data_IF_459688690664
#
_entry.id   IF_459688690664
#
_cell.length_a   1.000
_cell.length_b   1.000
_cell.length_c   1.000
_cell.angle_alpha   90.00
_cell.angle_beta   90.00
_cell.angle_gamma   90.00
#
_symmetry.space_group_name_H-M   'P 1'
#
loop_
_entity.id
_entity.type
_entity.pdbx_description
1 polymer ?
#
# COMPACT_ATOMS: atom_id res chain seq x y z
N UNK A 1 7.71 19.70 -7.66
CA UNK A 1 7.71 18.71 -6.63
C UNK A 1 7.40 17.41 -7.10
N UNK A 2 8.49 16.28 -6.78
CA UNK A 2 8.44 14.75 -7.08
C UNK A 2 7.22 14.14 -6.89
N UNK A 3 6.45 14.58 -5.74
CA UNK A 3 5.79 13.01 -5.05
C UNK A 3 4.63 13.12 -5.79
N UNK A 4 4.50 11.37 -5.50
CA UNK A 4 3.05 11.14 -5.67
C UNK A 4 2.21 10.16 -4.99
N UNK A 5 1.04 10.93 -4.70
CA UNK A 5 0.00 10.61 -3.29
C UNK A 5 -0.28 9.51 -3.39
N UNK A 6 -0.25 8.63 -4.50
CA UNK A 6 -0.67 7.35 -4.60
C UNK A 6 -2.52 6.93 -4.55
N UNK A 7 -3.00 5.89 -5.25
CA UNK A 7 -4.54 6.00 -5.88
C UNK A 7 -4.96 5.99 -4.65
N UNK A 8 -4.49 4.97 -3.72
CA UNK A 8 -5.05 4.61 -2.02
C UNK A 8 -5.76 5.82 -1.42
N UNK A 9 -4.35 6.33 -1.32
CA UNK A 9 -4.36 8.23 -0.66
C UNK A 9 -5.42 8.75 -0.99
N UNK A 10 -5.18 8.78 -2.63
CA UNK A 10 -5.99 10.09 -3.14
C UNK A 10 -7.52 10.01 -3.30
N UNK A 11 -7.95 8.72 -3.32
CA UNK A 11 -9.45 8.06 -3.40
C UNK A 11 -9.85 8.23 -2.11
N UNK A 12 -9.11 7.66 -0.57
CA UNK A 12 -9.51 8.25 0.61
C UNK A 12 -10.26 9.25 1.02
N UNK A 13 -8.59 10.51 0.30
CA UNK A 13 -8.80 11.85 0.53
C UNK A 13 -10.48 12.21 0.20
N UNK A 14 -10.73 11.88 -1.25
CA UNK A 14 -11.87 12.34 -2.07
C UNK A 14 -12.99 11.82 -1.62
N UNK A 15 -13.02 10.41 -0.92
CA UNK A 15 -13.92 9.99 -0.60
C UNK A 15 -14.58 10.70 0.66
N UNK A 16 -13.42 11.02 1.92
CA UNK A 16 -14.02 11.63 3.53
C UNK A 16 -13.60 12.84 3.47
N UNK A 17 -12.46 13.78 2.77
CA UNK A 17 -12.88 15.51 2.76
C UNK A 17 -14.03 16.24 2.19
N UNK A 18 -14.60 15.86 1.08
CA UNK A 18 -15.48 16.61 0.84
C UNK A 18 -16.83 16.75 2.09
N UNK A 19 -16.97 15.38 2.67
CA UNK A 19 -17.94 15.82 3.38
C UNK A 19 -17.77 17.06 4.91
N UNK A 20 -16.48 16.97 5.17
CA UNK A 20 -15.66 18.07 6.28
C UNK A 20 -16.05 19.28 5.62
N UNK A 21 -15.32 19.24 4.69
CA UNK A 21 -15.56 20.69 4.13
C UNK A 21 -17.05 21.22 3.98
N UNK A 22 -18.04 20.46 3.44
CA UNK A 22 -19.31 21.03 3.40
C UNK A 22 -20.12 21.14 5.00
N UNK A 23 -20.01 20.08 5.38
CA UNK A 23 -20.45 20.63 7.14
C UNK A 23 -19.61 21.95 7.85
N UNK A 24 -18.29 21.73 7.64
CA UNK A 24 -17.55 23.12 7.90
C UNK A 24 -18.32 24.55 7.18
N UNK A 25 -18.45 24.41 6.17
CA UNK A 25 -19.47 25.60 5.20
C UNK A 25 -20.73 26.00 5.96
N UNK A 26 -21.48 24.60 6.15
CA UNK A 26 -23.01 24.76 6.77
C UNK A 26 -23.07 25.55 7.96
N UNK A 27 -21.89 25.47 8.99
CA UNK A 27 -21.65 25.64 10.37
C UNK A 27 -21.18 27.38 10.35
N UNK A 28 -20.39 27.39 9.59
CA UNK A 28 -19.58 28.27 9.68
C UNK A 28 -20.09 29.84 9.01
N UNK A 29 -20.52 29.48 7.62
CA UNK A 29 -20.71 30.26 6.54
C UNK A 29 -21.95 31.03 6.12
N UNK A 30 -22.40 32.30 6.62
CA UNK A 30 -23.61 32.72 6.17
C UNK A 30 -24.17 31.98 4.36
N UNK A 31 -25.33 31.20 4.44
CA UNK A 31 -25.42 30.83 3.55
C UNK A 31 -26.55 32.17 2.37
N UNK A 32 -26.07 31.72 1.39
CA UNK A 32 -26.61 32.13 0.10
C UNK A 32 -27.37 31.55 -0.61
N UNK A 33 -28.70 31.56 -1.13
CA UNK A 33 -29.80 30.57 -2.05
C UNK A 33 -29.21 30.73 -3.14
N UNK A 34 -28.31 31.79 -3.32
CA UNK A 34 -27.87 31.73 -4.78
C UNK A 34 -26.52 31.02 -5.38
N UNK A 35 -25.88 30.76 -4.03
CA UNK A 35 -24.76 29.93 -4.26
C UNK A 35 -24.42 28.64 -3.79
N UNK A 36 -24.46 27.55 -4.59
CA UNK A 36 -23.93 26.45 -4.07
C UNK A 36 -22.63 25.97 -3.30
N UNK A 37 -22.05 25.16 -2.72
CA UNK A 37 -20.66 24.72 -2.07
C UNK A 37 -20.28 23.85 -2.82
N UNK A 38 -19.14 24.77 -3.92
CA UNK A 38 -18.61 23.22 -4.43
C UNK A 38 -17.23 22.91 -4.22
N UNK A 39 -17.19 21.42 -3.61
CA UNK A 39 -15.88 20.92 -2.92
C UNK A 39 -15.61 20.03 -4.35
N UNK A 40 -14.40 20.24 -4.67
CA UNK A 40 -13.21 19.35 -5.34
C UNK A 40 -12.06 18.65 -4.33
N UNK A 41 -11.67 17.56 -4.53
CA UNK A 41 -10.40 17.15 -4.25
C UNK A 41 -9.33 16.32 -5.55
N UNK A 42 -8.05 16.66 -5.21
CA UNK A 42 -7.08 15.73 -6.20
C UNK A 42 -5.97 16.15 -5.82
N UNK A 43 -5.06 15.66 -6.46
CA UNK A 43 -3.93 15.41 -6.35
C UNK A 43 -3.48 16.84 -6.58
N UNK A 44 -2.64 17.57 -5.97
CA UNK A 44 -1.63 18.44 -6.46
C UNK A 44 -0.62 18.15 -7.65
N UNK A 45 -1.25 18.46 -8.58
CA UNK A 45 0.33 19.16 -9.84
C UNK A 45 1.22 20.51 -9.74
N UNK A 46 2.68 19.99 -10.31
CA UNK A 46 3.59 20.66 -9.89
C UNK A 46 3.18 22.10 -10.97
N UNK A 47 2.07 22.12 -11.53
CA UNK A 47 1.92 22.98 -13.25
C UNK A 47 0.71 23.92 -12.37
N UNK A 48 -0.06 24.04 -11.18
CA UNK A 48 -0.65 24.98 -10.75
C UNK A 48 0.06 26.19 -9.88
N UNK A 49 0.12 27.23 -10.89
CA UNK A 49 0.14 28.57 -10.71
C UNK A 49 -0.36 28.72 -9.38
N UNK A 50 -0.16 29.77 -8.45
CA UNK A 50 -0.73 29.89 -7.56
C UNK A 50 -0.63 31.39 -7.60
N UNK A 51 -2.14 32.41 -7.06
CA UNK A 51 -1.64 33.59 -7.18
C UNK A 51 -0.73 34.15 -5.97
N UNK A 52 0.23 34.42 -6.30
CA UNK A 52 0.94 35.10 -5.26
C UNK A 52 0.67 36.43 -4.14
N UNK A 53 -0.69 36.33 -4.26
CA UNK A 53 -1.06 37.33 -3.53
C UNK A 53 -1.69 36.46 -1.90
N UNK A 54 -2.04 35.28 -2.37
CA UNK A 54 -2.54 34.43 -1.11
C UNK A 54 -1.92 34.43 0.14
N UNK A 55 -2.89 34.60 1.17
CA UNK A 55 -1.90 34.31 2.47
C UNK A 55 -1.60 32.75 2.98
N UNK A 56 -1.05 32.14 3.03
CA UNK A 56 -0.88 31.37 3.37
C UNK A 56 -0.89 31.06 4.84
N UNK A 57 -1.58 30.02 5.34
CA UNK A 57 -1.57 29.94 6.81
C UNK A 57 -1.67 28.04 6.97
N UNK A 58 -0.87 27.49 7.95
CA UNK A 58 -0.34 26.54 8.24
C UNK A 58 -0.88 25.72 9.68
N UNK A 59 -0.59 24.55 9.91
CA UNK A 59 -0.21 23.95 10.66
C UNK A 59 0.70 22.84 10.57
N UNK A 60 1.85 22.61 11.58
CA UNK A 60 2.83 21.70 10.87
C UNK A 60 2.80 20.24 11.94
N UNK A 61 2.78 19.15 12.24
CA UNK A 61 3.06 17.79 12.81
C UNK A 61 4.13 17.51 12.28
N UNK A 62 4.45 16.07 13.39
CA UNK A 62 5.21 15.03 12.72
C UNK A 62 5.46 14.50 11.71
N UNK A 63 4.07 14.27 11.13
CA UNK A 63 3.31 13.53 10.22
C UNK A 63 3.06 14.46 9.27
N UNK A 64 3.67 15.64 9.28
CA UNK A 64 3.23 16.66 7.85
C UNK A 64 2.67 17.66 8.23
N UNK A 65 2.04 18.52 6.91
CA UNK A 65 1.65 19.90 7.46
C UNK A 65 0.32 19.91 6.61
N UNK A 66 -0.67 20.76 7.18
CA UNK A 66 -1.97 21.07 6.35
C UNK A 66 -1.73 22.42 6.26
N UNK A 67 -2.16 23.03 4.93
CA UNK A 67 -2.24 24.41 4.67
C UNK A 67 -3.35 24.98 4.04
N UNK A 68 -3.65 26.25 4.46
CA UNK A 68 -5.00 26.77 4.32
C UNK A 68 -4.40 28.31 3.44
N UNK A 69 -5.45 28.51 2.21
CA UNK A 69 -5.32 29.84 1.77
C UNK A 69 -6.63 30.17 1.00
N UNK A 70 -7.21 31.24 0.78
CA UNK A 70 -7.99 31.81 0.22
C UNK A 70 -8.60 32.87 0.65
N UNK A 71 -9.56 33.71 0.34
CA UNK A 71 -10.99 34.54 0.70
C UNK A 71 -11.71 34.01 1.84
N UNK A 72 -11.41 33.47 2.81
CA UNK A 72 -12.18 33.56 4.34
C UNK A 72 -12.73 33.98 4.15
N UNK A 73 -12.98 35.27 4.72
CA UNK A 73 -13.58 36.08 4.84
C UNK A 73 -14.94 36.71 3.70
N UNK A 74 -14.56 36.69 2.69
CA UNK A 74 -15.91 36.63 1.94
C UNK A 74 -16.58 35.08 1.80
N UNK A 75 -15.89 34.23 2.54
CA UNK A 75 -16.88 32.74 2.25
C UNK A 75 -17.74 32.70 3.20
N UNK A 76 -17.56 33.34 4.33
CA UNK A 76 -17.95 33.22 5.68
C UNK A 76 -19.31 34.06 5.89
N UNK A 77 -18.62 35.40 5.56
CA UNK A 77 -19.56 36.56 5.88
C UNK A 77 -20.56 36.84 4.36
N UNK A 78 -20.17 36.08 3.13
CA UNK A 78 -20.92 35.73 2.00
C UNK A 78 -21.26 37.30 1.48
N UNK A 79 -22.28 37.49 1.07
CA UNK A 79 -23.43 38.63 0.92
C UNK A 79 -23.33 40.24 1.49
N UNK A 80 -23.18 39.50 3.02
CA UNK A 80 -22.84 40.49 4.37
C UNK A 80 -21.35 41.08 4.66
N UNK A 81 -20.93 40.49 3.50
CA UNK A 81 -18.77 41.04 3.74
C UNK A 81 -19.24 42.98 3.80
N UNK A 82 -20.19 43.34 3.16
CA UNK A 82 -19.96 45.03 3.07
C UNK A 82 -20.35 45.73 4.19
N UNK A 83 -21.01 44.12 5.04
CA UNK A 83 -21.13 45.28 6.61
C UNK A 83 -20.85 44.42 7.31
N UNK A 84 -20.06 43.91 7.08
CA UNK A 84 -18.84 42.77 7.93
C UNK A 84 -17.88 43.75 8.97
N UNK A 85 -17.90 43.94 10.00
CA UNK A 85 -17.22 44.63 11.30
C UNK A 85 -15.83 44.25 10.84
N UNK A 86 -14.89 45.63 10.38
CA UNK A 86 -13.46 45.38 10.19
C UNK A 86 -12.97 46.03 11.46
N UNK A 87 -13.01 44.92 12.72
CA UNK A 87 -12.94 45.26 13.85
C UNK A 87 -12.25 43.73 14.39
N UNK A 88 -11.55 43.78 15.65
CA UNK A 88 -10.90 42.51 16.06
C UNK A 88 -11.48 41.41 16.16
N UNK A 89 -13.24 41.67 15.97
CA UNK A 89 -13.87 39.97 16.23
C UNK A 89 -14.35 39.72 15.22
N UNK A 90 -14.24 40.24 13.78
CA UNK A 90 -14.58 39.88 12.88
C UNK A 90 -13.43 38.69 12.14
N UNK A 91 -12.20 39.49 12.78
CA UNK A 91 -10.89 38.80 12.49
C UNK A 91 -10.08 37.38 12.72
N UNK A 92 -10.89 37.74 14.92
CA UNK A 92 -10.64 36.75 15.60
C UNK A 92 -12.09 35.42 15.18
N UNK A 93 -13.08 35.96 14.12
CA UNK A 93 -13.83 34.91 14.40
C UNK A 93 -13.40 34.17 12.93
N UNK A 94 -12.56 34.90 11.61
CA UNK A 94 -12.11 33.91 10.74
C UNK A 94 -11.00 33.08 11.11
N UNK A 95 -10.28 33.68 11.67
CA UNK A 95 -9.20 32.31 12.38
C UNK A 95 -9.72 31.45 13.03
N UNK A 96 -10.87 31.60 13.92
CA UNK A 96 -11.44 30.90 14.49
C UNK A 96 -11.83 29.41 13.25
N UNK A 97 -12.86 30.25 12.55
CA UNK A 97 -13.38 29.41 11.72
C UNK A 97 -12.36 28.87 11.00
N UNK A 98 -11.31 28.98 10.51
CA UNK A 98 -10.09 28.35 9.72
C UNK A 98 -9.52 27.61 10.51
N UNK A 99 -9.27 27.65 11.81
CA UNK A 99 -8.52 26.70 12.65
C UNK A 99 -9.66 25.59 13.04
N UNK A 100 -11.02 25.83 12.68
CA UNK A 100 -12.54 24.82 12.97
C UNK A 100 -12.01 23.47 11.58
N UNK A 101 -11.86 24.51 10.68
CA UNK A 101 -11.63 23.56 9.18
C UNK A 101 -10.31 22.78 9.35
N UNK A 102 -9.32 23.37 9.81
CA UNK A 102 -7.75 22.35 9.69
C UNK A 102 -8.53 21.20 11.02
N UNK A 103 -8.93 21.42 11.92
CA UNK A 103 -9.19 20.57 13.27
C UNK A 103 -10.37 19.37 12.55
N UNK A 104 -11.12 19.71 12.08
CA UNK A 104 -12.25 18.92 11.39
C UNK A 104 -11.45 18.15 10.90
N UNK A 105 -10.71 18.70 9.65
CA UNK A 105 -9.69 17.65 8.60
C UNK A 105 -8.81 16.84 9.52
N UNK A 106 -7.70 16.88 10.22
CA UNK A 106 -6.86 16.32 11.10
C UNK A 106 -7.61 15.20 11.96
N UNK A 107 -9.45 15.56 12.51
CA UNK A 107 -9.67 14.66 13.13
C UNK A 107 -10.17 13.39 12.41
N UNK A 108 -10.53 13.57 11.11
CA UNK A 108 -11.38 12.68 10.10
C UNK A 108 -10.52 11.88 9.57
N UNK A 109 -8.70 12.42 9.64
CA UNK A 109 -7.67 11.91 9.35
C UNK A 109 -7.11 10.97 10.36
N UNK A 110 -7.27 10.70 11.83
CA UNK A 110 -7.11 10.74 13.03
C UNK A 110 -5.79 11.33 12.92
N UNK A 111 -5.69 12.21 13.25
CA UNK A 111 -4.56 13.75 13.93
C UNK A 111 -4.95 14.24 14.62
N UNK A 112 -3.96 14.84 15.64
CA UNK A 112 -4.39 15.35 16.98
C UNK A 112 -4.72 16.80 16.28
N UNK A 113 -5.53 17.43 16.96
CA UNK A 113 -5.74 18.95 16.31
C UNK A 113 -5.12 20.02 16.82
N UNK A 114 -4.89 21.08 16.69
CA UNK A 114 -3.91 22.59 16.91
C UNK A 114 -4.53 23.31 17.33
N UNK A 115 -3.75 23.90 18.39
CA UNK A 115 -4.21 25.23 18.89
C UNK A 115 -4.49 26.49 17.96
N UNK A 116 -3.08 26.61 17.03
CA UNK A 116 -2.60 27.95 16.19
C UNK A 116 -2.34 27.84 15.22
N UNK A 117 -2.43 28.40 14.09
CA UNK A 117 -2.33 28.29 12.75
C UNK A 117 -0.90 29.21 12.78
N UNK A 118 -0.04 29.20 11.92
CA UNK A 118 1.47 30.11 11.61
C UNK A 118 1.26 30.50 10.37
N UNK A 119 1.42 31.78 9.77
CA UNK A 119 0.93 32.72 8.88
C UNK A 119 2.09 32.13 7.83
N UNK A 120 2.49 31.91 6.62
CA UNK A 120 2.89 31.28 5.67
C UNK A 120 3.83 32.39 4.86
N UNK A 121 4.92 33.34 4.66
CA UNK A 121 4.86 34.49 3.48
C UNK A 121 4.87 33.78 2.31
N UNK A 122 5.19 32.54 2.13
CA UNK A 122 4.73 32.23 0.73
C UNK A 122 4.17 30.48 0.47
N UNK A 123 3.97 29.83 -0.21
CA UNK A 123 3.47 28.69 -0.67
C UNK A 123 4.10 27.55 0.33
N UNK A 124 3.30 26.75 0.96
CA UNK A 124 3.69 25.25 1.77
C UNK A 124 5.33 25.12 1.41
N UNK A 125 6.29 24.85 1.72
CA UNK A 125 7.37 24.25 1.08
C UNK A 125 7.43 22.89 1.68
N UNK A 126 6.02 21.92 1.40
CA UNK A 126 6.45 20.91 1.29
C UNK A 126 7.71 20.32 0.87
N UNK A 127 8.77 19.62 1.53
CA UNK A 127 10.01 18.84 1.21
C UNK A 127 9.78 18.28 -0.59
N UNK A 128 11.48 18.63 -1.39
CA UNK A 128 11.08 18.70 -2.63
C UNK A 128 10.39 16.49 -3.21
N UNK A 129 10.23 15.73 -2.36
CA UNK A 129 9.64 14.64 -2.85
C UNK A 129 8.01 14.27 -2.05
N UNK A 130 7.59 15.48 -0.98
CA UNK A 130 6.30 15.43 -0.34
C UNK A 130 5.34 15.29 -1.57
N UNK A 131 4.80 14.27 -1.77
CA UNK A 131 3.02 14.27 -2.14
C UNK A 131 1.93 15.01 -1.54
N UNK A 132 1.35 15.98 -2.70
CA UNK A 132 0.41 16.59 -1.86
C UNK A 132 -1.27 16.28 -2.46
N UNK A 133 -2.25 15.99 -1.49
CA UNK A 133 -3.76 16.56 -2.20
C UNK A 133 -4.47 17.75 -1.67
N UNK A 134 -4.83 18.55 -2.62
CA UNK A 134 -5.83 19.60 -2.54
C UNK A 134 -7.00 19.31 -2.85
N UNK A 135 -7.77 20.09 -1.34
CA UNK A 135 -9.21 20.34 -1.11
C UNK A 135 -9.24 21.59 -1.65
N UNK A 136 -10.63 21.87 -2.13
CA UNK A 136 -10.92 23.31 -3.47
C UNK A 136 -12.16 23.05 -2.56
N UNK A 137 -13.03 24.04 -1.82
CA UNK A 137 -13.90 25.05 -1.81
C UNK A 137 -14.03 26.17 -2.90
N UNK A 138 -15.69 25.80 -3.44
CA UNK A 138 -15.62 27.33 -3.81
C UNK A 138 -17.20 27.83 -3.67
N UNK A 139 -17.26 28.93 -3.65
CA UNK A 139 -18.83 29.37 -3.51
C UNK A 139 -18.85 30.59 -4.08
N UNK A 140 -19.65 30.82 -5.36
CA UNK A 140 -20.05 31.87 -6.04
C UNK A 140 -18.12 32.36 -6.71
N UNK A 141 -17.73 33.62 -6.19
CA UNK A 141 -16.06 33.77 -6.65
C UNK A 141 -15.46 33.78 -5.28
N UNK A 142 -15.80 33.34 -4.33
CA UNK A 142 -14.79 33.23 -3.38
C UNK A 142 -14.38 31.57 -3.55
N UNK A 143 -12.81 31.67 -3.16
CA UNK A 143 -12.44 30.01 -3.09
C UNK A 143 -11.64 29.79 -1.89
N UNK A 144 -11.25 28.73 -1.03
CA UNK A 144 -10.88 28.44 -0.18
C UNK A 144 -10.17 27.32 -0.57
N UNK A 145 -8.40 27.42 -0.31
CA UNK A 145 -7.59 26.34 -1.19
C UNK A 145 -7.08 25.35 0.46
N UNK A 146 -7.15 24.09 0.49
CA UNK A 146 -6.65 23.49 1.74
C UNK A 146 -6.03 22.50 1.04
N UNK A 147 -4.35 22.70 1.15
CA UNK A 147 -3.30 21.53 1.09
C UNK A 147 -2.78 20.54 1.81
N UNK A 148 -2.65 19.42 1.79
CA UNK A 148 -2.54 18.08 2.71
C UNK A 148 -1.27 17.43 2.12
N UNK A 149 -0.35 17.55 3.28
CA UNK A 149 0.51 16.37 3.06
C UNK A 149 -0.19 14.86 3.12
N UNK A 150 0.33 14.17 2.02
CA UNK A 150 -0.16 12.88 2.07
C UNK A 150 0.35 11.86 3.08
N UNK A 151 1.23 12.16 3.62
CA UNK A 151 1.85 11.42 4.94
C UNK A 151 0.80 11.60 5.76
N UNK A 152 -0.13 12.65 5.92
CA UNK A 152 -0.90 12.47 7.02
C UNK A 152 -2.28 11.68 6.70
N UNK A 153 -2.57 11.39 5.51
CA UNK A 153 -3.54 10.34 5.64
C UNK A 153 -3.20 9.21 5.97
N UNK A 154 -2.01 8.33 6.45
CA UNK A 154 -1.09 7.25 6.62
C UNK A 154 -2.17 6.87 7.81
N UNK A 155 -2.49 7.97 8.62
CA UNK A 155 -3.12 7.60 10.23
C UNK A 155 -4.89 7.43 9.68
N UNK A 156 -5.35 7.47 9.31
CA UNK A 156 -6.54 6.84 8.69
C UNK A 156 -6.86 6.04 7.50
N UNK A 157 -5.31 5.45 6.68
CA UNK A 157 -5.20 4.43 5.82
C UNK A 157 -5.49 3.34 6.77
N UNK A 158 -6.48 1.72 6.68
CA UNK A 158 -6.30 1.21 7.52
C UNK A 158 -4.67 0.16 8.03
N UNK A 159 -4.74 0.22 9.04
CA UNK A 159 -3.25 -0.73 9.26
C UNK A 159 -3.08 -1.18 8.61
N UNK A 160 -1.55 -1.91 7.67
CA UNK A 160 -1.73 -2.82 6.53
C UNK A 160 -1.65 -3.99 7.60
N UNK A 161 -2.73 -5.35 6.93
CA UNK A 161 -2.72 -6.50 7.38
C UNK A 161 -1.59 -7.03 7.64
N UNK A 162 -1.20 -7.46 8.55
CA UNK A 162 0.30 -8.16 8.92
C UNK A 162 0.32 -8.94 7.60
N UNK A 163 1.39 -8.33 6.42
CA UNK A 163 1.51 -9.60 5.85
C UNK A 163 2.90 -10.62 6.35
N UNK A 164 1.79 -11.84 6.22
CA UNK A 164 2.61 -13.29 6.60
C UNK A 164 4.58 -12.83 5.86
N UNK A 165 5.04 -13.26 7.02
CA UNK A 165 6.83 -12.66 6.64
C UNK A 165 6.96 -13.70 5.10
N UNK A 166 8.07 -13.16 4.92
CA UNK A 166 8.32 -13.46 3.14
C UNK A 166 9.47 -14.97 4.41
N UNK A 167 9.55 -16.09 4.14
CA UNK A 167 10.15 -17.15 4.37
C UNK A 167 11.33 -17.75 3.38
N UNK A 168 12.56 -17.78 3.93
CA UNK A 168 13.16 -17.75 3.74
C UNK A 168 13.56 -18.93 2.58
N UNK A 169 14.19 -19.03 0.66
CA UNK A 169 13.40 -20.24 0.63
C UNK A 169 14.39 -21.81 1.01
N UNK A 170 15.27 -21.44 1.44
CA UNK A 170 15.53 -22.87 1.82
C UNK A 170 14.81 -23.37 2.91
N UNK A 171 14.05 -22.71 3.48
CA UNK A 171 13.08 -23.24 4.96
C UNK A 171 11.87 -23.38 4.02
N UNK A 172 11.58 -22.77 3.23
CA UNK A 172 10.17 -23.54 2.30
C UNK A 172 10.58 -24.90 1.17
N UNK A 173 11.65 -24.64 0.75
CA UNK A 173 12.11 -25.88 0.33
C UNK A 173 12.41 -27.11 1.45
N UNK A 174 13.01 -26.93 2.81
CA UNK A 174 13.98 -27.91 3.72
C UNK A 174 12.59 -28.82 3.99
N UNK A 175 11.46 -28.94 3.73
CA UNK A 175 10.12 -29.62 4.43
C UNK A 175 9.39 -30.39 2.79
N UNK A 176 10.34 -29.94 1.96
CA UNK A 176 9.28 -30.79 1.26
C UNK A 176 9.64 -32.41 0.73
N UNK A 177 8.98 -32.97 0.96
CA UNK A 177 8.98 -34.60 0.56
C UNK A 177 9.39 -34.85 -0.58
N UNK A 178 10.65 -35.77 -0.69
CA UNK A 178 10.55 -36.19 -2.27
C UNK A 178 10.31 -37.77 -2.28
N UNK A 179 9.69 -38.36 -3.09
CA UNK A 179 9.77 -39.80 -3.30
C UNK A 179 11.26 -39.72 -4.19
N UNK A 180 12.34 -40.45 -3.97
CA UNK A 180 13.46 -41.51 -4.57
C UNK A 180 13.11 -42.93 -4.80
N UNK A 181 13.14 -43.41 -6.39
CA UNK A 181 13.30 -44.92 -6.61
C UNK A 181 14.19 -45.34 -7.08
N UNK A 182 14.56 -46.58 -6.81
CA UNK A 182 16.13 -47.43 -7.16
C UNK A 182 15.37 -48.09 -8.28
N UNK A 183 16.15 -48.33 -9.19
CA UNK A 183 16.08 -49.44 -10.44
C UNK A 183 16.74 -50.08 -10.43
N UNK A 184 16.43 -51.92 -10.58
CA UNK A 184 17.29 -52.60 -10.95
C UNK A 184 17.02 -53.57 -12.18
N UNK A 185 17.24 -53.15 -13.47
CA UNK A 185 16.86 -53.82 -14.56
C UNK A 185 17.23 -55.65 -14.13
N UNK A 186 16.18 -56.49 -14.15
CA UNK A 186 16.06 -57.76 -13.56
C UNK A 186 15.88 -58.43 -15.08
N UNK A 187 15.21 -58.39 -15.76
CA UNK A 187 14.90 -59.00 -16.51
C UNK A 187 13.75 -58.59 -17.58
N UNK A 188 13.70 -58.70 -19.05
CA UNK A 188 12.80 -58.59 -20.13
C UNK A 188 12.36 -59.91 -20.57
N UNK A 189 10.99 -59.72 -20.62
CA UNK A 189 10.47 -60.54 -20.65
C UNK A 189 9.38 -60.29 -22.12
N UNK A 190 9.00 -61.32 -22.66
CA UNK A 190 7.54 -61.12 -23.63
C UNK A 190 6.78 -61.67 -22.91
N UNK A 191 5.49 -61.19 -23.44
CA UNK A 191 4.17 -60.71 -23.05
C UNK A 191 3.98 -62.57 -22.45
N UNK A 192 4.15 -63.44 -23.94
CA UNK A 192 4.01 -64.74 -23.25
C UNK A 192 4.84 -65.85 -22.32
N UNK A 193 5.95 -65.24 -22.25
CA UNK A 193 6.84 -65.71 -20.87
C UNK A 193 6.90 -64.91 -19.78
N UNK A 194 5.47 -63.88 -19.52
CA UNK A 194 5.46 -63.36 -18.58
C UNK A 194 3.91 -64.48 -17.75
N UNK A 195 2.74 -64.55 -19.23
CA UNK A 195 1.98 -65.65 -18.77
C UNK A 195 1.94 -67.03 -18.06
N UNK A 196 3.21 -67.55 -18.88
CA UNK A 196 3.89 -68.84 -18.16
C UNK A 196 4.48 -69.07 -16.26
N UNK A 197 4.67 -67.71 -16.22
CA UNK A 197 5.36 -67.55 -14.89
C UNK A 197 4.47 -68.18 -13.93
N UNK A 198 5.26 -69.00 -12.89
CA UNK A 198 4.92 -69.74 -11.82
C UNK A 198 5.08 -69.36 -10.19
N UNK A 199 4.73 -69.17 -9.23
CA UNK A 199 5.47 -69.26 -7.92
C UNK A 199 6.83 -70.47 -7.72
N UNK A 200 7.98 -69.75 -7.58
CA UNK A 200 9.12 -70.44 -7.95
C UNK A 200 10.25 -70.78 -8.78
N UNK A 201 9.57 -69.85 -9.71
CA UNK A 201 10.45 -69.61 -11.34
C UNK A 201 11.27 -69.18 -11.29
N UNK A 202 12.70 -69.27 -11.68
CA UNK A 202 13.98 -68.67 -11.43
C UNK A 202 14.03 -67.53 -12.63
N UNK A 203 14.18 -66.12 -12.47
CA UNK A 203 14.49 -64.98 -13.58
C UNK A 203 16.29 -64.72 -13.39
N UNK A 204 16.65 -65.17 -14.72
CA UNK A 204 18.15 -64.58 -14.39
C UNK A 204 18.06 -63.30 -14.79
N UNK A 205 18.60 -62.52 -13.83
CA UNK A 205 18.96 -61.25 -13.48
C UNK A 205 20.00 -60.78 -15.35
N UNK A 206 19.32 -60.04 -15.78
CA UNK A 206 20.86 -58.60 -17.28
C UNK A 206 21.63 -58.01 -16.40
N UNK A 207 21.01 -57.15 -15.15
CA UNK A 207 21.87 -56.62 -14.35
C UNK A 207 23.03 -57.74 -13.59
N UNK A 208 24.23 -57.44 -13.17
CA UNK A 208 25.14 -57.93 -12.55
C UNK A 208 24.53 -57.15 -10.80
N UNK A 209 24.85 -57.74 -9.52
CA UNK A 209 25.00 -56.84 -8.57
C UNK A 209 25.99 -55.96 -8.59
N UNK A 210 27.03 -56.13 -9.07
CA UNK A 210 28.18 -55.11 -9.49
C UNK A 210 28.06 -53.90 -9.88
N UNK A 211 26.94 -53.83 -10.90
CA UNK A 211 26.55 -52.69 -11.50
C UNK A 211 25.99 -51.33 -10.84
N UNK A 212 26.11 -50.08 -11.43
CA UNK A 212 25.50 -49.21 -10.67
C UNK A 212 24.21 -48.92 -10.31
N UNK A 213 22.91 -49.08 -9.88
CA UNK A 213 21.74 -48.64 -9.97
C UNK A 213 21.51 -46.96 -10.04
N UNK A 214 20.63 -46.74 -10.91
CA UNK A 214 19.95 -45.43 -10.99
C UNK A 214 19.22 -45.12 -9.73
N UNK A 215 19.29 -44.10 -9.58
CA UNK A 215 17.79 -43.30 -8.63
C UNK A 215 17.84 -41.97 -9.25
N UNK A 216 16.06 -41.98 -8.68
CA UNK A 216 15.46 -41.14 -9.96
C UNK A 216 14.24 -40.92 -9.26
N UNK A 217 13.32 -39.40 -9.58
CA UNK A 217 12.39 -38.88 -8.80
C UNK A 217 11.18 -40.43 -9.50
N UNK A 218 10.30 -40.29 -8.55
CA UNK A 218 9.08 -41.07 -9.19
C UNK A 218 8.51 -40.79 -10.44
N UNK A 219 8.48 -39.85 -10.74
CA UNK A 219 8.08 -39.09 -12.31
C UNK A 219 8.93 -38.45 -12.69
N UNK A 220 10.28 -38.50 -12.92
CA UNK A 220 11.27 -37.94 -13.25
C UNK A 220 12.79 -38.40 -13.60
N UNK A 221 13.61 -37.85 -14.05
CA UNK A 221 14.98 -38.18 -14.42
C UNK A 221 15.54 -38.53 -13.63
N UNK A 222 16.36 -39.46 -13.85
CA UNK A 222 17.55 -40.21 -13.36
C UNK A 222 18.31 -38.69 -12.89
N UNK A 223 18.27 -38.74 -11.35
CA UNK A 223 19.38 -37.35 -10.26
C UNK A 223 20.91 -38.39 -10.13
N UNK A 224 20.83 -39.39 -10.02
CA UNK A 224 22.33 -39.87 -9.14
C UNK A 224 22.37 -41.43 -9.60
N UNK A 225 23.43 -41.83 -9.51
CA UNK A 225 23.85 -43.24 -9.77
C UNK A 225 24.95 -43.79 -8.56
N UNK A 226 24.56 -45.31 -8.23
CA UNK A 226 25.31 -45.65 -6.85
C UNK A 226 25.05 -46.80 -7.37
N UNK A 227 26.07 -48.06 -5.67
CA UNK A 227 26.28 -49.36 -6.07
C UNK A 227 24.90 -49.94 -5.02
N UNK A 228 25.00 -51.22 -5.00
CA UNK A 228 24.28 -51.56 -4.13
C UNK A 228 24.75 -51.91 -3.04
N UNK A 229 24.54 -51.66 -1.64
CA UNK A 229 24.85 -52.02 -0.62
C UNK A 229 24.37 -52.04 0.71
N UNK A 230 24.71 -52.91 1.71
CA UNK A 230 23.92 -53.50 2.94
C UNK A 230 24.32 -52.39 4.12
N UNK A 231 23.66 -51.86 5.43
CA UNK A 231 23.68 -51.25 6.08
C UNK A 231 22.44 -51.66 6.58
N UNK A 232 23.18 -51.99 8.68
CA UNK A 232 22.33 -52.53 9.38
C UNK A 232 21.28 -53.30 9.07
N UNK A 233 22.21 -54.73 7.80
CA UNK A 233 20.94 -55.60 7.43
C UNK A 233 20.10 -55.38 6.39
N UNK A 234 19.75 -53.99 6.08
CA UNK A 234 18.90 -53.74 4.88
C UNK A 234 19.47 -53.13 3.50
N UNK A 235 19.20 -53.74 2.33
CA UNK A 235 19.35 -53.23 1.35
C UNK A 235 19.46 -51.87 1.12
N UNK A 236 20.83 -51.07 0.61
CA UNK A 236 20.69 -49.87 1.18
C UNK A 236 21.32 -49.39 -0.56
N UNK A 237 21.72 -48.31 -0.66
CA UNK A 237 22.54 -47.51 -2.21
C UNK A 237 23.70 -46.28 -2.19
N UNK A 238 24.68 -47.03 -2.26
CA UNK A 238 25.81 -46.05 -1.74
C UNK A 238 26.12 -45.16 -2.89
N UNK A 239 25.37 -44.12 -2.97
CA UNK A 239 26.09 -42.89 -4.09
C UNK A 239 27.45 -42.58 -4.42
N UNK A 240 27.16 -42.51 -5.71
CA UNK A 240 28.76 -42.06 -6.32
C UNK A 240 28.90 -40.67 -6.69
N UNK A 241 29.41 -39.70 -6.26
CA UNK A 241 30.08 -38.28 -6.82
C UNK A 241 29.75 -38.50 -8.09
N UNK A 242 29.70 -37.63 -8.97
CA UNK A 242 29.62 -37.20 -10.23
C UNK A 242 30.35 -35.86 -10.16
N UNK A 243 32.03 -35.91 -9.83
CA UNK A 243 32.44 -33.86 -10.09
C UNK A 243 31.95 -33.71 -11.38
#
# INVERSE_FOLDING_TARGET
MLGFVGTTRLRMACERLPSVARHWYEQWCMSDARHTCEVNCTALDDSREWPSTLAWQSAKSAHGSISLAGDAASMIFGPFMHDAPEDETARHLVREAQLALINDVLEVLGQSGVSHLTVESSQPSSGLLSAQVLLQLRVGQSTLHLSLDAALLNAALEKPVARTPLIERKQALGNARVKLSVRLPLASLSIGEMRDLRPGDTLRASALLADPVSVQLAEGPVIAGGYLAKQHGQVAVQLISHE
#
